data_IF_729305460174
#
_entry.id   IF_729305460174
#
_cell.length_a   1.000
_cell.length_b   1.000
_cell.length_c   1.000
_cell.angle_alpha   90.00
_cell.angle_beta   90.00
_cell.angle_gamma   90.00
#
_symmetry.space_group_name_H-M   'P 1'
#
loop_
_entity.id
_entity.type
_entity.pdbx_description
1 polymer ?
#
# COMPACT_ATOMS: atom_id res chain seq x y z
N UNK A 1 12.27 15.80 32.15
CA UNK A 1 12.90 16.47 30.90
C UNK A 1 12.22 15.51 29.83
N UNK A 2 11.64 16.38 29.14
CA UNK A 2 10.19 15.83 27.96
C UNK A 2 11.33 16.03 26.86
N UNK A 3 11.76 14.88 26.10
CA UNK A 3 12.87 15.19 25.17
C UNK A 3 11.88 15.49 23.87
N UNK A 4 12.37 16.63 23.24
CA UNK A 4 11.61 16.69 21.96
C UNK A 4 12.05 15.89 20.78
N UNK A 5 10.50 14.74 20.68
CA UNK A 5 10.55 14.09 19.49
C UNK A 5 10.51 14.20 18.18
N UNK A 6 11.61 13.45 17.57
CA UNK A 6 12.10 14.42 16.25
C UNK A 6 10.99 13.83 15.33
N UNK A 7 10.05 14.82 14.77
CA UNK A 7 9.58 14.34 13.53
C UNK A 7 10.20 14.32 12.41
N UNK A 8 9.50 13.34 11.87
CA UNK A 8 10.18 13.06 10.20
C UNK A 8 9.39 13.68 8.76
N UNK A 9 9.98 13.74 7.87
CA UNK A 9 9.23 14.26 6.74
C UNK A 9 9.41 13.28 6.06
N UNK A 10 8.09 13.88 5.08
CA UNK A 10 7.83 12.07 3.84
C UNK A 10 9.29 12.02 3.48
N UNK A 11 9.97 12.88 2.94
CA UNK A 11 11.22 12.64 1.89
C UNK A 11 12.22 12.01 2.70
N UNK A 12 12.47 11.81 3.99
CA UNK A 12 13.47 11.13 4.88
C UNK A 12 12.95 9.97 5.38
N UNK A 13 11.51 10.15 5.50
CA UNK A 13 10.88 8.57 5.44
C UNK A 13 10.95 7.59 3.92
N UNK A 14 10.97 7.79 2.42
CA UNK A 14 11.18 6.97 1.83
C UNK A 14 12.50 6.80 1.71
N UNK A 15 13.42 7.77 2.13
CA UNK A 15 14.61 6.93 1.84
C UNK A 15 15.12 5.88 2.99
N UNK A 16 14.72 6.14 4.28
CA UNK A 16 15.19 4.81 5.41
C UNK A 16 13.96 4.04 5.41
N UNK A 17 12.76 4.14 4.87
CA UNK A 17 11.66 3.12 5.28
C UNK A 17 10.92 2.68 4.00
N UNK A 18 11.27 3.13 3.41
CA UNK A 18 10.26 2.70 2.07
C UNK A 18 10.27 0.91 1.31
N UNK A 19 9.51 0.43 1.71
CA UNK A 19 9.24 -0.93 1.57
C UNK A 19 9.26 -1.75 2.87
N UNK A 20 9.49 -0.94 4.14
CA UNK A 20 10.18 -1.61 5.13
C UNK A 20 8.26 -1.68 6.10
N UNK A 21 7.68 -1.97 6.83
CA UNK A 21 6.32 -2.70 7.33
C UNK A 21 6.47 -1.19 8.49
N UNK A 22 6.49 -0.14 8.11
CA UNK A 22 6.40 1.35 8.70
C UNK A 22 5.56 1.94 8.22
N UNK A 23 5.01 3.09 9.02
CA UNK A 23 3.81 4.23 8.51
C UNK A 23 4.33 5.36 9.27
N UNK A 24 4.51 6.75 8.35
CA UNK A 24 4.48 7.56 8.87
C UNK A 24 3.18 8.52 9.30
N UNK A 25 3.01 9.10 10.45
CA UNK A 25 1.27 9.05 10.87
C UNK A 25 1.64 10.60 12.34
N UNK A 26 1.48 11.27 11.12
CA UNK A 26 1.76 12.84 11.90
C UNK A 26 3.52 13.18 12.20
N UNK A 27 4.43 12.98 11.37
CA UNK A 27 6.05 13.26 11.50
C UNK A 27 6.17 11.82 12.50
N UNK A 28 5.58 10.93 12.74
CA UNK A 28 5.92 9.95 13.78
C UNK A 28 6.10 8.70 12.97
N UNK A 29 6.90 7.61 13.30
CA UNK A 29 7.67 6.31 12.66
C UNK A 29 6.71 5.35 13.71
N UNK A 30 5.30 4.56 12.88
CA UNK A 30 5.00 3.47 13.50
C UNK A 30 4.80 2.14 12.81
N UNK A 31 5.53 1.12 13.56
CA UNK A 31 5.46 0.00 13.05
C UNK A 31 4.05 -0.42 12.75
N UNK A 32 4.23 -1.20 11.57
CA UNK A 32 2.76 -1.70 11.03
C UNK A 32 2.82 -3.04 12.35
N UNK A 33 1.81 -3.30 12.50
CA UNK A 33 1.20 -4.97 12.78
C UNK A 33 1.24 -5.65 12.05
N UNK A 34 2.04 -6.94 12.12
CA UNK A 34 2.57 -8.36 11.39
C UNK A 34 0.59 -9.09 10.69
N UNK A 35 0.64 -8.70 9.34
CA UNK A 35 -0.65 -9.27 8.77
C UNK A 35 -0.57 -11.20 9.23
N UNK A 36 -1.43 -11.49 10.37
CA UNK A 36 -2.04 -12.87 10.47
C UNK A 36 -2.88 -13.48 9.09
N UNK A 37 -3.05 -15.00 9.02
CA UNK A 37 -3.88 -15.62 8.10
C UNK A 37 -5.18 -14.88 8.29
N UNK A 38 -5.76 -14.44 9.18
CA UNK A 38 -6.92 -14.76 8.82
C UNK A 38 -7.57 -13.19 8.60
N UNK A 39 -6.51 -12.28 9.27
CA UNK A 39 -6.77 -11.13 8.43
C UNK A 39 -6.29 -10.87 6.72
N UNK A 40 -5.38 -11.75 6.57
CA UNK A 40 -5.07 -12.10 4.78
C UNK A 40 -6.07 -12.50 3.94
N UNK A 41 -6.98 -13.51 5.13
CA UNK A 41 -8.36 -14.25 4.39
C UNK A 41 -9.10 -13.15 4.51
N UNK A 42 -9.13 -12.54 5.22
CA UNK A 42 -10.45 -11.12 4.84
C UNK A 42 -10.43 -10.11 3.78
N UNK A 43 -9.01 -9.68 3.70
CA UNK A 43 -8.46 -8.53 2.86
C UNK A 43 -8.52 -9.31 1.52
N UNK A 44 -8.22 -10.49 1.59
CA UNK A 44 -8.55 -10.92 -0.27
C UNK A 44 -10.12 -11.17 -0.22
N UNK A 45 -10.62 -11.78 0.25
CA UNK A 45 -12.68 -11.71 -0.11
C UNK A 45 -12.95 -10.25 -0.29
N UNK A 46 -12.77 -9.36 0.52
CA UNK A 46 -12.83 -7.81 0.87
C UNK A 46 -12.56 -7.37 -0.92
N UNK A 47 -11.27 -7.36 -1.05
CA UNK A 47 -10.42 -7.04 -2.49
C UNK A 47 -11.10 -7.71 -3.82
N UNK A 48 -11.42 -9.09 -3.35
CA UNK A 48 -12.34 -9.80 -4.64
C UNK A 48 -13.30 -9.26 -5.18
N UNK A 49 -14.46 -8.54 -4.00
CA UNK A 49 -15.76 -8.77 -4.01
C UNK A 49 -15.63 -7.11 -4.71
N UNK A 50 -14.71 -6.14 -4.49
CA UNK A 50 -14.83 -4.91 -4.82
C UNK A 50 -14.18 -4.53 -5.95
N UNK A 51 -12.61 -5.25 -6.34
CA UNK A 51 -12.20 -5.44 -7.38
C UNK A 51 -13.37 -5.66 -8.98
N UNK A 52 -14.34 -6.82 -8.48
CA UNK A 52 -15.25 -7.47 -9.29
C UNK A 52 -16.04 -5.87 -9.81
N UNK A 53 -16.80 -5.85 -8.39
CA UNK A 53 -17.61 -4.25 -8.72
C UNK A 53 -16.89 -3.39 -9.77
N UNK A 54 -15.75 -2.79 -9.43
CA UNK A 54 -14.62 -1.34 -10.00
C UNK A 54 -14.86 -2.01 -11.48
N UNK A 55 -14.18 -3.13 -11.69
CA UNK A 55 -14.35 -3.58 -12.99
C UNK A 55 -15.03 -3.38 -13.53
N UNK A 56 -16.29 -4.29 -13.69
CA UNK A 56 -18.00 -4.02 -14.16
C UNK A 56 -18.31 -2.43 -14.35
N UNK A 57 -18.06 -1.59 -13.34
CA UNK A 57 -18.24 -0.48 -13.03
C UNK A 57 -17.39 0.77 -13.80
N UNK A 58 -16.21 0.38 -14.23
CA UNK A 58 -15.18 1.15 -14.76
C UNK A 58 -14.72 2.14 -13.96
N UNK A 59 -14.90 1.59 -12.74
CA UNK A 59 -14.81 2.88 -11.45
C UNK A 59 -13.54 3.29 -10.93
N UNK A 60 -12.16 2.85 -11.50
CA UNK A 60 -11.24 2.93 -11.05
C UNK A 60 -10.35 2.02 -11.34
N UNK A 61 -9.44 1.64 -9.92
CA UNK A 61 -8.41 0.20 -9.54
C UNK A 61 -8.95 -0.13 -7.77
N UNK A 62 -8.80 -1.03 -7.75
CA UNK A 62 -8.32 -1.70 -6.16
C UNK A 62 -7.05 -2.18 -5.90
N UNK A 63 -6.04 -1.14 -4.97
CA UNK A 63 -5.20 -1.89 -4.16
C UNK A 63 -4.94 -2.29 -2.88
N UNK A 64 -4.44 -3.29 -2.82
CA UNK A 64 -4.00 -4.18 -1.50
C UNK A 64 -2.49 -4.19 -1.41
N UNK A 65 -2.62 -4.88 -0.20
CA UNK A 65 -0.99 -5.26 -0.03
C UNK A 65 -1.25 -7.21 -0.32
N UNK A 66 -0.85 -6.94 -1.35
CA UNK A 66 -0.40 -8.36 -2.08
C UNK A 66 1.00 -8.87 -2.02
N UNK A 67 1.24 -9.88 -1.60
CA UNK A 67 2.69 -10.52 -1.56
C UNK A 67 3.24 -9.93 -3.35
N UNK A 68 2.71 -9.38 -4.26
CA UNK A 68 3.06 -8.84 -5.10
C UNK A 68 3.60 -7.33 -4.95
N UNK A 69 4.66 -7.06 -4.52
CA UNK A 69 5.08 -5.88 -4.35
C UNK A 69 5.00 -4.85 -5.33
N UNK A 70 4.18 -4.58 -5.61
CA UNK A 70 3.57 -2.81 -6.32
C UNK A 70 4.83 -1.92 -6.34
N UNK A 71 5.77 -1.81 -7.39
CA UNK A 71 6.69 -1.19 -7.12
C UNK A 71 6.91 0.63 -6.79
N UNK A 72 7.64 1.13 -6.02
CA UNK A 72 6.96 2.34 -5.42
C UNK A 72 6.52 3.71 -6.52
N UNK A 73 6.66 3.26 -7.38
CA UNK A 73 6.48 3.91 -8.94
C UNK A 73 5.37 4.00 -9.21
N UNK A 74 4.72 3.09 -9.03
CA UNK A 74 3.23 2.66 -9.80
C UNK A 74 2.30 2.85 -8.73
N UNK A 75 1.90 3.99 -7.94
CA UNK A 75 1.34 4.68 -6.97
C UNK A 75 0.17 5.85 -7.49
N UNK A 76 1.30 6.39 -8.59
CA UNK A 76 0.70 7.61 -9.31
C UNK A 76 0.58 7.27 -11.10
N UNK A 77 -0.25 6.80 -11.32
CA UNK A 77 -1.31 7.12 -12.82
C UNK A 77 -2.58 6.88 -13.03
N UNK A 78 -3.09 7.98 -12.27
CA UNK A 78 -4.16 8.50 -12.52
C UNK A 78 -4.54 8.82 -14.58
N UNK A 79 -4.66 7.86 -15.00
CA UNK A 79 -4.99 8.31 -16.74
C UNK A 79 -3.61 7.71 -17.94
N UNK A 80 -5.18 6.80 -17.41
CA UNK A 80 -4.59 5.65 -19.31
C UNK A 80 -3.27 4.56 -19.14
N UNK A 81 -3.82 3.72 -19.06
CA UNK A 81 -3.86 2.54 -19.78
C UNK A 81 -2.27 1.79 -20.01
N UNK A 82 -1.81 0.72 -19.14
CA UNK A 82 -1.27 -0.26 -19.69
C UNK A 82 -1.85 -1.66 -19.25
N UNK A 83 -1.70 -2.52 -20.51
CA UNK A 83 -1.91 -4.03 -20.88
C UNK A 83 -0.04 -4.33 -20.26
N UNK A 84 -0.31 -5.12 -19.48
CA UNK A 84 0.71 -6.79 -19.96
C UNK A 84 1.33 -7.34 -18.57
N UNK A 85 0.18 -8.78 -18.92
CA UNK A 85 0.40 -9.68 -19.04
C UNK A 85 1.50 -10.68 -18.51
N UNK A 86 1.69 -11.72 -18.51
CA UNK A 86 2.14 -12.96 -19.09
C UNK A 86 3.08 -13.06 -17.11
N UNK A 87 2.92 -14.04 -16.42
CA UNK A 87 3.72 -14.41 -15.17
C UNK A 87 4.04 -15.42 -16.48
N UNK A 88 5.56 -16.06 -16.26
CA UNK A 88 6.90 -17.14 -16.10
C UNK A 88 7.15 -17.26 -14.91
#
# INVERSE_FOLDING_TARGET
MAGQEKLMTVEEFWELYAGKPYELVNGRITEMTPIGITHGGVTRRVGALLGAFVDEHGLGEVVGRGRNRIPANALYLTGRRLRLYSQR
#
